data_IF_713677949569
#
_entry.id   IF_713677949569
#
_cell.length_a   1.000
_cell.length_b   1.000
_cell.length_c   1.000
_cell.angle_alpha   90.00
_cell.angle_beta   90.00
_cell.angle_gamma   90.00
#
_symmetry.space_group_name_H-M   'P 1'
#
loop_
_entity.id
_entity.type
_entity.pdbx_description
1 polymer ?
#
# COMPACT_ATOMS: atom_id res chain seq x y z
N UNK A 1 -3.26 14.61 13.60
CA UNK A 1 -3.27 14.08 12.25
C UNK A 1 -4.06 12.78 12.73
N UNK A 2 -5.34 12.42 12.04
CA UNK A 2 -6.15 10.99 12.59
C UNK A 2 -5.51 10.76 11.01
N UNK A 3 -4.92 9.11 11.09
CA UNK A 3 -5.44 8.27 9.92
C UNK A 3 -5.79 6.77 10.30
N UNK A 4 -6.19 6.37 9.11
CA UNK A 4 -6.91 5.27 9.15
C UNK A 4 -5.94 4.53 7.87
N UNK A 5 -5.54 3.32 8.05
CA UNK A 5 -4.72 2.18 7.28
C UNK A 5 -5.40 1.38 7.15
N UNK A 6 -6.26 1.03 5.67
CA UNK A 6 -7.14 -0.66 5.54
C UNK A 6 -6.64 -1.27 4.45
N UNK A 7 -6.44 -2.74 4.73
CA UNK A 7 -5.27 -3.25 3.63
C UNK A 7 -7.05 -4.12 3.36
N UNK A 8 -7.06 -3.91 1.92
CA UNK A 8 -8.53 -4.24 1.05
C UNK A 8 -8.20 -5.68 1.18
N UNK A 9 -9.55 -6.28 1.23
CA UNK A 9 -9.61 -8.07 1.21
C UNK A 9 -9.99 -8.15 -0.05
N UNK A 10 -9.60 -9.34 -0.58
CA UNK A 10 -10.20 -10.24 -1.54
C UNK A 10 -11.75 -11.04 -1.19
N UNK A 11 -12.83 -10.24 -0.61
CA UNK A 11 -13.92 -10.54 -0.08
C UNK A 11 -14.65 -9.35 -0.58
N UNK A 12 -16.20 -9.71 0.18
CA UNK A 12 -17.32 -9.33 -0.56
C UNK A 12 -17.11 -7.54 0.16
N UNK A 13 -18.19 -6.50 -0.13
CA UNK A 13 -18.29 -5.19 -0.13
C UNK A 13 -18.73 -5.19 1.30
N UNK A 14 -19.47 -5.64 1.76
CA UNK A 14 -20.19 -6.01 3.45
C UNK A 14 -18.99 -6.20 4.29
N UNK A 15 -18.40 -7.32 3.86
CA UNK A 15 -17.10 -7.11 4.81
C UNK A 15 -15.82 -6.46 4.83
N UNK A 16 -15.78 -5.90 3.50
CA UNK A 16 -14.52 -4.77 3.54
C UNK A 16 -15.13 -3.40 4.62
N UNK A 17 -17.00 -2.98 4.19
CA UNK A 17 -17.24 -2.16 5.05
C UNK A 17 -17.12 -2.56 6.58
N UNK A 18 -17.48 -3.71 6.81
CA UNK A 18 -16.95 -3.97 7.60
C UNK A 18 -15.84 -3.96 8.78
N UNK A 19 -15.08 -4.41 8.09
CA UNK A 19 -13.63 -4.12 8.80
C UNK A 19 -13.16 -2.71 8.50
N UNK A 20 -13.46 -1.93 7.49
CA UNK A 20 -13.11 -0.80 7.89
C UNK A 20 -14.14 0.36 8.79
N UNK A 21 -15.20 -0.07 9.11
CA UNK A 21 -16.14 0.74 10.10
C UNK A 21 -15.51 0.67 11.61
N UNK A 22 -14.55 -0.96 11.71
CA UNK A 22 -13.96 -1.31 13.28
C UNK A 22 -12.68 -0.36 12.93
N UNK A 23 -12.10 0.04 12.56
CA UNK A 23 -10.67 1.20 12.12
C UNK A 23 -11.38 2.30 12.73
N UNK A 24 -12.67 2.88 11.69
CA UNK A 24 -13.38 4.08 11.84
C UNK A 24 -13.52 4.45 13.40
N UNK A 25 -14.24 3.36 14.05
CA UNK A 25 -14.37 3.58 15.29
C UNK A 25 -13.48 3.53 16.33
N UNK A 26 -12.72 2.90 16.26
CA UNK A 26 -11.03 2.83 16.68
C UNK A 26 -10.37 4.53 16.44
N UNK A 27 -10.10 5.08 15.23
CA UNK A 27 -9.94 6.20 15.24
C UNK A 27 -10.49 7.60 15.52
N UNK A 28 -11.55 7.33 15.61
CA UNK A 28 -12.68 8.32 16.26
C UNK A 28 -13.16 8.02 18.07
N UNK A 29 -12.35 6.92 18.79
CA UNK A 29 -12.59 6.86 19.97
C UNK A 29 -14.36 6.50 20.10
N UNK A 30 -15.10 6.02 19.17
CA UNK A 30 -16.39 5.69 19.50
C UNK A 30 -16.80 4.27 18.89
N UNK A 31 -18.11 3.75 19.52
CA UNK A 31 -18.37 2.39 19.28
C UNK A 31 -18.63 2.14 17.65
N UNK A 32 -17.96 0.93 17.06
CA UNK A 32 -18.24 0.57 15.66
C UNK A 32 -19.77 1.21 14.78
N UNK A 33 -19.35 1.97 14.22
CA UNK A 33 -20.50 2.51 13.49
C UNK A 33 -20.98 1.67 12.33
N UNK A 34 -21.93 1.64 11.86
CA UNK A 34 -23.15 0.61 11.00
C UNK A 34 -23.05 1.77 9.63
N UNK A 35 -22.42 1.53 8.40
CA UNK A 35 -22.41 1.57 7.06
C UNK A 35 -23.45 0.79 6.11
N UNK A 36 -24.49 1.25 5.41
CA UNK A 36 -25.29 0.06 4.25
C UNK A 36 -23.90 -0.08 3.19
N UNK A 37 -23.36 0.62 2.77
CA UNK A 37 -22.42 0.24 1.91
C UNK A 37 -21.11 1.06 1.87
N UNK A 38 -19.65 0.69 1.12
CA UNK A 38 -18.58 1.37 1.05
C UNK A 38 -18.77 3.17 0.58
N UNK A 39 -19.75 3.46 -0.22
CA UNK A 39 -19.97 4.60 -0.41
C UNK A 39 -20.28 5.44 0.39
N UNK A 40 -21.58 4.73 1.37
CA UNK A 40 -21.89 6.03 2.86
C UNK A 40 -20.86 5.99 4.09
N UNK A 41 -20.02 4.72 3.66
CA UNK A 41 -18.62 5.10 4.40
C UNK A 41 -17.76 6.38 4.43
N UNK A 42 -17.67 6.53 2.50
CA UNK A 42 -16.64 7.09 2.16
C UNK A 42 -16.84 8.01 2.37
N UNK A 43 -18.43 8.72 2.59
CA UNK A 43 -18.71 10.23 2.63
C UNK A 43 -18.66 10.45 3.79
N UNK A 44 -19.00 9.78 5.01
CA UNK A 44 -18.86 9.64 5.84
C UNK A 44 -17.24 10.05 6.50
N UNK A 45 -16.61 9.56 6.26
CA UNK A 45 -14.79 9.98 6.17
C UNK A 45 -14.63 11.66 5.66
N UNK A 46 -14.89 11.36 4.59
CA UNK A 46 -15.27 12.69 3.40
C UNK A 46 -15.91 14.06 4.25
N UNK A 47 -17.03 13.71 4.68
CA UNK A 47 -17.78 14.83 5.96
C UNK A 47 -16.89 15.20 7.39
N UNK A 48 -16.46 14.48 7.70
CA UNK A 48 -15.82 14.27 8.81
C UNK A 48 -14.56 15.23 8.79
N UNK A 49 -13.79 14.74 7.20
CA UNK A 49 -12.83 15.34 7.67
C UNK A 49 -12.72 17.27 7.54
N UNK A 50 -14.19 17.43 6.65
CA UNK A 50 -14.58 19.11 6.71
C UNK A 50 -13.98 19.58 8.17
N UNK A 51 -13.74 18.76 9.51
CA UNK A 51 -13.55 19.75 10.67
C UNK A 51 -12.53 19.30 11.11
N UNK A 52 -11.89 17.88 11.10
CA UNK A 52 -9.88 18.01 11.46
C UNK A 52 -9.45 16.78 10.05
N UNK A 53 -8.34 17.62 9.55
CA UNK A 53 -7.51 16.59 8.59
C UNK A 53 -7.60 15.08 8.53
N UNK A 54 -7.59 14.36 7.88
CA UNK A 54 -8.09 12.86 7.82
C UNK A 54 -6.79 12.13 6.74
N UNK A 55 -5.97 11.30 7.15
CA UNK A 55 -5.39 10.69 6.42
C UNK A 55 -6.50 8.99 5.86
N UNK A 56 -6.49 8.55 4.97
CA UNK A 56 -7.11 7.48 4.46
C UNK A 56 -6.27 6.55 3.44
N UNK A 57 -5.81 5.47 3.95
CA UNK A 57 -4.82 4.51 3.03
C UNK A 57 -5.67 3.61 2.53
N UNK A 58 -5.93 3.22 1.39
CA UNK A 58 -6.49 1.75 0.69
C UNK A 58 -5.16 1.09 -0.08
N UNK A 59 -4.99 -0.04 1.18
CA UNK A 59 -4.01 -0.69 0.52
C UNK A 59 -4.83 -1.78 -0.31
N UNK A 60 -3.97 -2.36 -1.13
CA UNK A 60 -4.71 -3.18 -2.16
C UNK A 60 -5.66 -3.47 -2.69
N UNK A 61 -6.22 -1.95 -2.89
CA UNK A 61 -6.64 -1.34 -3.51
C UNK A 61 -7.49 -2.27 -4.98
N UNK A 62 -6.54 -2.84 -5.65
CA UNK A 62 -7.40 -3.44 -6.54
C UNK A 62 -8.61 -5.05 -6.04
N UNK A 63 -8.32 -5.10 -5.06
CA UNK A 63 -8.88 -6.50 -4.38
C UNK A 63 -10.70 -5.53 -3.68
N UNK A 64 -10.33 -4.23 -3.53
CA UNK A 64 -11.26 -3.36 -3.09
C UNK A 64 -12.69 -3.40 -4.60
N UNK A 65 -11.61 -2.97 -5.32
CA UNK A 65 -12.16 -2.25 -6.49
C UNK A 65 -12.84 -3.24 -7.42
N UNK A 66 -12.53 -4.98 -7.30
CA UNK A 66 -13.36 -5.63 -8.08
C UNK A 66 -14.23 -6.05 -7.01
N UNK A 67 -14.64 -5.84 -5.77
CA UNK A 67 -15.69 -6.45 -5.01
C UNK A 67 -16.79 -5.66 -4.61
N UNK A 68 -16.43 -4.24 -4.97
CA UNK A 68 -17.74 -2.82 -4.76
C UNK A 68 -17.69 -2.27 -6.63
N UNK A 69 -18.76 -3.23 -6.70
CA UNK A 69 -19.53 -2.29 -8.24
C UNK A 69 -19.29 -1.04 -7.87
N UNK A 70 -18.71 0.05 -9.56
CA UNK A 70 -18.79 0.79 -9.72
C UNK A 70 -17.47 2.05 -8.24
N UNK A 71 -16.68 1.60 -7.66
CA UNK A 71 -16.10 1.84 -6.94
C UNK A 71 -15.35 3.39 -7.55
N UNK A 72 -15.00 3.50 -8.75
CA UNK A 72 -13.77 4.55 -9.02
C UNK A 72 -15.15 5.52 -9.30
N UNK A 73 -16.30 5.42 -9.69
CA UNK A 73 -17.35 6.70 -10.03
C UNK A 73 -17.91 6.93 -8.64
N UNK A 74 -18.31 6.21 -7.72
CA UNK A 74 -18.36 6.59 -6.27
C UNK A 74 -16.95 7.21 -5.15
N UNK A 75 -16.23 6.74 -5.13
CA UNK A 75 -14.70 7.77 -5.14
C UNK A 75 -14.51 9.24 -6.59
N UNK A 76 -15.24 9.35 -7.44
CA UNK A 76 -15.51 9.81 -8.55
C UNK A 76 -16.22 11.38 -7.66
N UNK A 77 -17.78 10.93 -7.37
CA UNK A 77 -18.85 11.42 -6.61
C UNK A 77 -18.56 12.28 -5.50
N UNK A 78 -17.87 11.83 -4.49
CA UNK A 78 -17.20 11.81 -3.25
C UNK A 78 -16.05 12.72 -3.21
N UNK A 79 -15.48 12.58 -4.00
CA UNK A 79 -14.20 13.57 -4.36
C UNK A 79 -14.68 14.92 -5.13
N UNK A 80 -15.60 15.04 -5.65
CA UNK A 80 -16.20 16.21 -6.80
C UNK A 80 -17.01 16.99 -5.70
N UNK A 81 -17.25 16.05 -4.91
CA UNK A 81 -18.87 17.05 -3.58
C UNK A 81 -17.81 17.28 -2.59
N UNK A 82 -16.80 16.96 -2.40
CA UNK A 82 -16.06 17.61 -1.30
C UNK A 82 -15.06 18.25 -1.61
N UNK A 83 -14.32 18.47 -2.44
CA UNK A 83 -13.24 19.03 -3.34
C UNK A 83 -12.79 20.22 -2.49
N UNK A 84 -13.91 21.38 -2.43
CA UNK A 84 -13.74 22.43 -1.22
C UNK A 84 -13.78 22.60 0.22
N UNK A 85 -14.45 22.04 0.17
CA UNK A 85 -14.56 21.14 1.94
C UNK A 85 -13.64 20.53 2.53
N UNK A 86 -13.33 19.57 2.29
CA UNK A 86 -12.79 18.09 2.86
C UNK A 86 -11.20 18.80 3.32
N UNK A 87 -10.52 18.01 4.16
CA UNK A 87 -9.28 18.25 4.15
C UNK A 87 -8.64 16.21 4.63
N UNK A 88 -9.34 16.15 3.58
CA UNK A 88 -8.97 14.54 3.25
C UNK A 88 -7.55 14.44 2.39
N UNK A 89 -6.61 13.40 2.91
CA UNK A 89 -5.84 13.22 2.30
C UNK A 89 -6.23 11.04 2.10
N UNK A 90 -6.52 10.88 0.87
CA UNK A 90 -7.03 9.28 0.40
C UNK A 90 -5.37 9.09 -0.63
N UNK A 91 -4.78 7.80 -0.34
CA UNK A 91 -3.79 7.47 -0.57
C UNK A 91 -4.27 6.12 -1.15
N UNK A 92 -4.00 5.83 -2.56
CA UNK A 92 -4.57 4.30 -3.03
C UNK A 92 -3.75 3.62 -3.18
N UNK A 93 -3.04 2.17 -2.99
CA UNK A 93 -1.89 1.76 -3.76
C UNK A 93 -1.94 -0.01 -3.59
N UNK A 94 -1.61 -0.56 -4.33
CA UNK A 94 -1.67 -1.92 -4.63
C UNK A 94 -0.41 -2.33 -5.77
N UNK A 95 -0.59 -3.33 -5.31
CA UNK A 95 0.23 -4.56 -6.03
C UNK A 95 0.20 -4.93 -7.63
N UNK A 96 -0.99 -4.68 -8.06
CA UNK A 96 -1.64 -4.76 -9.42
C UNK A 96 -1.35 -3.51 -10.03
N UNK A 97 0.28 -3.54 -10.99
CA UNK A 97 0.22 -2.65 -11.59
C UNK A 97 -0.37 -1.75 -13.31
N UNK A 98 -0.94 -2.88 -13.54
CA UNK A 98 -1.70 -2.51 -14.74
C UNK A 98 -2.91 -1.94 -14.02
N UNK A 99 -3.46 -2.13 -13.21
CA UNK A 99 -5.07 -2.39 -12.43
C UNK A 99 -4.78 -0.83 -12.28
N UNK A 100 -3.54 -0.61 -11.32
CA UNK A 100 -3.39 0.84 -10.97
C UNK A 100 -3.10 1.82 -11.81
N UNK A 101 -2.47 1.45 -12.81
CA UNK A 101 -2.43 2.43 -13.91
C UNK A 101 -3.57 2.62 -14.79
N UNK A 102 -4.84 1.87 -14.92
CA UNK A 102 -6.16 1.84 -15.25
C UNK A 102 -6.36 3.33 -14.81
N UNK A 103 -6.49 3.80 -13.16
CA UNK A 103 -7.28 4.65 -12.92
C UNK A 103 -6.35 6.06 -13.09
N UNK A 104 -5.28 6.14 -13.98
CA UNK A 104 -5.04 7.30 -14.81
C UNK A 104 -5.30 7.31 -16.11
N UNK A 105 -5.98 6.45 -16.56
CA UNK A 105 -6.40 7.11 -17.46
C UNK A 105 -7.78 7.45 -17.96
N UNK A 106 -7.77 8.17 -19.23
CA UNK A 106 -8.96 8.64 -19.31
C UNK A 106 -9.95 8.70 -19.54
N UNK A 107 -10.79 7.58 -19.34
CA UNK A 107 -12.00 7.03 -19.48
C UNK A 107 -12.60 6.78 -17.76
N UNK A 108 -11.28 6.75 -16.96
CA UNK A 108 -11.21 6.32 -15.37
C UNK A 108 -12.24 7.18 -15.14
N UNK A 109 -13.01 6.89 -14.06
CA UNK A 109 -13.81 8.10 -13.14
C UNK A 109 -12.78 8.94 -12.34
N UNK A 110 -11.75 8.41 -12.16
CA UNK A 110 -10.39 9.45 -11.65
C UNK A 110 -9.78 10.02 -12.25
N UNK A 111 -9.99 9.84 -13.61
CA UNK A 111 -9.14 10.91 -14.23
C UNK A 111 -9.03 12.42 -13.79
N UNK A 112 -8.04 13.20 -13.53
CA UNK A 112 -8.28 14.52 -13.16
C UNK A 112 -7.74 14.48 -11.57
N UNK A 113 -8.40 13.58 -11.10
CA UNK A 113 -8.77 13.56 -9.52
C UNK A 113 -6.92 13.02 -8.65
N UNK A 114 -6.25 12.70 -9.46
CA UNK A 114 -5.19 12.55 -8.25
C UNK A 114 -4.20 13.62 -8.85
N UNK A 115 -3.76 13.76 -7.86
CA UNK A 115 -2.79 15.08 -7.45
C UNK A 115 -1.17 14.29 -7.33
N UNK A 116 -1.30 13.32 -6.98
CA UNK A 116 0.43 12.10 -7.14
C UNK A 116 0.52 11.39 -7.45
N UNK A 117 1.42 10.76 -8.36
CA UNK A 117 1.81 9.71 -8.72
C UNK A 117 2.84 8.89 -8.73
N UNK A 118 2.92 8.15 -7.22
CA UNK A 118 4.23 7.06 -7.23
C UNK A 118 4.20 5.93 -7.91
N UNK A 119 5.52 5.58 -8.49
CA UNK A 119 5.86 4.16 -9.09
C UNK A 119 6.80 4.01 -8.14
N UNK A 120 6.70 2.96 -7.05
CA UNK A 120 7.97 2.88 -6.52
C UNK A 120 8.62 1.74 -7.12
N UNK A 121 9.93 1.91 -7.10
CA UNK A 121 10.89 0.66 -8.05
C UNK A 121 11.64 -0.17 -6.89
N UNK A 122 12.16 -1.39 -7.10
CA UNK A 122 12.92 -1.46 -6.46
C UNK A 122 14.40 -0.65 -6.19
N UNK A 123 14.75 -1.08 -5.29
CA UNK A 123 15.89 0.48 -4.90
C UNK A 123 17.53 0.01 -5.83
N UNK A 124 18.18 1.05 -6.26
CA UNK A 124 19.28 0.55 -6.35
C UNK A 124 20.45 0.39 -5.97
N UNK A 125 21.72 0.61 -6.31
CA UNK A 125 22.63 -0.55 -5.77
C UNK A 125 23.44 0.44 -4.68
N UNK A 126 23.32 1.87 -5.04
CA UNK A 126 23.98 2.99 -3.76
C UNK A 126 22.70 3.15 -2.44
N UNK A 127 21.38 2.94 -3.21
CA UNK A 127 20.39 2.69 -1.63
C UNK A 127 20.52 1.30 -0.67
N UNK A 128 20.63 0.02 -1.64
CA UNK A 128 20.83 -1.23 -1.57
C UNK A 128 22.01 -1.13 -0.46
N UNK A 129 23.05 -0.68 -0.66
CA UNK A 129 24.43 -0.79 -0.24
C UNK A 129 24.44 0.10 1.46
N UNK A 130 23.55 0.85 1.27
CA UNK A 130 22.84 1.49 2.41
C UNK A 130 22.70 0.48 4.19
N UNK A 131 22.29 -0.56 3.63
CA UNK A 131 21.48 -1.77 4.16
C UNK A 131 22.69 -2.60 4.92
N UNK A 132 23.67 -2.90 4.64
CA UNK A 132 24.85 -3.75 4.46
C UNK A 132 26.25 -2.52 4.37
N UNK A 133 26.80 -1.84 5.17
CA UNK A 133 27.86 -0.64 5.28
C UNK A 133 29.30 -1.24 5.61
N UNK A 134 28.90 -1.82 6.31
CA UNK A 134 30.73 -2.95 7.10
C UNK A 134 30.92 -3.80 5.92
N UNK A 135 30.45 -4.51 4.73
CA UNK A 135 30.85 -5.37 3.96
C UNK A 135 31.71 -4.56 2.74
N UNK A 136 32.60 -4.93 2.20
CA UNK A 136 33.10 -4.31 1.04
C UNK A 136 32.83 -4.09 -0.41
N UNK A 137 33.20 -3.29 -0.90
CA UNK A 137 32.37 -2.60 -1.99
C UNK A 137 32.44 -3.91 -3.17
N UNK A 138 33.13 -4.83 -2.98
CA UNK A 138 33.24 -5.99 -3.84
C UNK A 138 31.99 -6.82 -3.83
N UNK A 139 32.00 -7.19 -2.30
CA UNK A 139 30.80 -7.70 -1.64
C UNK A 139 29.33 -7.44 -1.75
N UNK A 140 29.47 -6.17 -1.80
CA UNK A 140 28.25 -4.93 -1.88
C UNK A 140 27.59 -5.15 -3.11
N UNK A 141 28.18 -5.15 -4.25
CA UNK A 141 27.55 -5.77 -5.86
C UNK A 141 27.36 -7.18 -5.52
N UNK A 142 28.02 -8.21 -5.06
CA UNK A 142 27.77 -10.06 -4.76
C UNK A 142 26.70 -9.72 -4.62
N UNK A 143 26.49 -9.03 -2.94
CA UNK A 143 25.30 -9.12 -2.36
C UNK A 143 23.64 -8.62 -3.43
N UNK A 144 24.26 -7.06 -3.79
CA UNK A 144 22.86 -6.55 -4.71
C UNK A 144 22.61 -7.53 -6.21
N UNK A 145 23.79 -8.14 -6.51
CA UNK A 145 23.08 -9.07 -7.92
C UNK A 145 22.37 -10.56 -7.41
N UNK A 146 22.62 -10.44 -6.29
CA UNK A 146 21.89 -11.63 -5.95
C UNK A 146 20.23 -11.18 -5.03
N UNK A 147 20.24 -10.75 -4.19
CA UNK A 147 19.28 -10.20 -3.49
C UNK A 147 18.00 -8.80 -4.03
N UNK A 148 18.40 -8.10 -4.74
CA UNK A 148 18.35 -7.19 -5.80
C UNK A 148 17.57 -5.87 -5.01
N UNK A 149 17.17 -4.94 -5.11
CA UNK A 149 16.83 -3.82 -4.37
C UNK A 149 15.79 -3.79 -3.73
N UNK A 150 15.16 -5.24 -3.19
CA UNK A 150 14.05 -5.06 -2.41
C UNK A 150 14.40 -4.98 -1.12
N UNK A 151 13.76 -3.80 -0.64
CA UNK A 151 14.30 -3.24 0.96
C UNK A 151 14.21 -4.44 2.08
N UNK A 152 12.76 -5.68 1.76
CA UNK A 152 12.98 -6.48 2.66
C UNK A 152 13.57 -7.59 2.80
N UNK A 153 14.66 -7.85 1.73
CA UNK A 153 15.22 -8.77 1.26
C UNK A 153 16.96 -8.45 1.73
N UNK A 154 17.15 -6.93 1.59
CA UNK A 154 18.52 -6.54 2.44
C UNK A 154 18.15 -6.41 3.54
N UNK A 155 17.40 -6.17 4.19
CA UNK A 155 17.02 -6.27 5.92
C UNK A 155 17.58 -7.02 6.36
N UNK A 156 17.34 -8.54 5.36
CA UNK A 156 17.92 -10.00 6.21
C UNK A 156 19.02 -10.40 6.20
N UNK A 157 19.83 -9.42 5.83
CA UNK A 157 21.39 -9.48 5.04
C UNK A 157 22.16 -9.66 6.68
N UNK A 158 23.08 -10.44 7.18
CA UNK A 158 23.05 -10.36 8.24
C UNK A 158 24.79 -9.74 7.95
N UNK A 159 25.07 -8.74 8.63
CA UNK A 159 26.66 -8.27 8.12
C UNK A 159 27.80 -9.04 9.50
N UNK A 160 27.73 -9.74 9.99
CA UNK A 160 28.42 -10.44 11.05
C UNK A 160 28.95 -11.97 10.02
N UNK A 161 27.84 -12.14 8.77
CA UNK A 161 28.31 -13.55 7.85
C UNK A 161 28.62 -12.66 6.88
N UNK A 162 29.81 -13.71 6.10
CA UNK A 162 30.07 -13.74 4.74
C UNK A 162 28.96 -13.86 3.59
N UNK A 163 28.79 -13.07 2.43
CA UNK A 163 28.04 -13.31 1.15
C UNK A 163 26.88 -14.65 1.18
N UNK A 164 28.08 -15.45 1.21
CA UNK A 164 28.02 -17.01 0.90
C UNK A 164 27.07 -17.88 1.80
N UNK A 165 27.39 -17.02 2.75
CA UNK A 165 26.83 -17.70 3.81
C UNK A 165 25.33 -17.48 4.45
N UNK A 166 25.33 -15.72 4.07
CA UNK A 166 23.45 -15.09 4.15
C UNK A 166 23.26 -15.84 2.56
N UNK A 167 23.74 -15.93 1.61
CA UNK A 167 22.80 -16.43 0.15
C UNK A 167 22.17 -18.30 0.78
N UNK A 168 23.20 -18.99 1.74
CA UNK A 168 22.74 -20.21 1.83
C UNK A 168 21.79 -20.60 2.99
N UNK A 169 21.89 -19.34 4.11
CA UNK A 169 21.02 -19.08 4.93
C UNK A 169 19.42 -18.25 4.22
N UNK A 170 19.29 -17.58 3.64
CA UNK A 170 18.29 -16.88 3.00
C UNK A 170 17.60 -17.67 1.48
N UNK A 171 18.48 -18.76 1.01
CA UNK A 171 18.33 -18.67 -0.58
C UNK A 171 18.24 -20.26 -0.40
N UNK A 172 19.07 -20.49 -0.35
CA UNK A 172 19.53 -21.99 -0.89
C UNK A 172 19.36 -23.15 -0.14
N UNK A 173 18.92 -22.46 1.71
CA UNK A 173 18.74 -23.92 2.58
C UNK A 173 17.41 -24.15 2.37
N UNK A 174 16.82 -25.48 2.41
CA UNK A 174 15.91 -26.35 2.70
C UNK A 174 14.93 -24.99 3.47
N UNK A 175 13.76 -24.68 3.19
CA UNK A 175 12.77 -23.87 3.83
C UNK A 175 13.22 -22.28 4.42
N UNK A 176 14.24 -21.72 3.31
CA UNK A 176 14.68 -20.63 3.64
C UNK A 176 13.79 -19.64 3.51
N UNK A 177 14.10 -17.94 3.68
CA UNK A 177 13.04 -17.07 3.80
C UNK A 177 12.87 -17.09 2.44
N UNK A 178 13.16 -16.34 1.61
CA UNK A 178 13.87 -16.24 -0.13
C UNK A 178 13.91 -17.42 -0.98
N UNK A 179 13.63 -18.68 -0.05
CA UNK A 179 14.00 -20.27 -1.52
C UNK A 179 12.75 -19.46 -2.46
N UNK A 180 11.22 -19.42 -2.29
CA UNK A 180 10.69 -19.16 -3.47
C UNK A 180 10.22 -17.95 -4.16
N UNK A 181 11.45 -17.09 -3.87
CA UNK A 181 11.28 -15.49 -4.25
C UNK A 181 12.12 -15.58 -5.41
N UNK A 182 13.47 -16.59 -5.32
CA UNK A 182 14.47 -16.55 -6.78
C UNK A 182 14.07 -17.32 -7.46
N UNK A 183 13.16 -17.30 -8.24
CA UNK A 183 13.25 -18.22 -9.31
C UNK A 183 12.72 -17.60 -10.41
#
# INVERSE_FOLDING_TARGET
LKSIYYECKQTTEQNNVGSLSELVGEAFDFPKPAFADMESLLRFLFRTSEKEPLILVLDEYPYLRENVKGLDSVLQSVIDEYRDRSNMKLIICGSYVDTMKELLARQNPLYGRIDLTLNLKPMDYYESALFYPDFSDEDKVRIYSVFGGIPYYNRLIDGKKSVRENIIDLIASPGARLENEVS
#
